data_IF_774641893696
#
_entry.id   IF_774641893696
#
_cell.length_a   1.000
_cell.length_b   1.000
_cell.length_c   1.000
_cell.angle_alpha   90.00
_cell.angle_beta   90.00
_cell.angle_gamma   90.00
#
_symmetry.space_group_name_H-M   'P 1'
#
loop_
_entity.id
_entity.type
_entity.pdbx_description
1 polymer ?
#
# COMPACT_ATOMS: atom_id res chain seq x y z
N UNK A 1 -23.72 -25.88 13.12
CA UNK A 1 -22.85 -24.06 12.63
C UNK A 1 -21.26 -24.08 12.66
N UNK A 2 -20.85 -23.63 11.71
CA UNK A 2 -19.55 -23.31 11.67
C UNK A 2 -19.10 -22.74 10.26
N UNK A 3 -19.95 -21.36 9.93
CA UNK A 3 -19.21 -20.79 8.51
C UNK A 3 -17.92 -20.38 8.63
N UNK A 4 -16.82 -20.58 7.83
CA UNK A 4 -15.60 -20.73 7.30
C UNK A 4 -15.37 -18.89 7.46
N UNK A 5 -14.64 -18.28 8.29
CA UNK A 5 -14.10 -16.71 7.85
C UNK A 5 -13.24 -16.75 6.96
N UNK A 6 -13.58 -16.72 5.71
CA UNK A 6 -12.79 -16.54 4.59
C UNK A 6 -13.16 -14.61 4.62
N UNK A 7 -11.42 -14.77 5.45
CA UNK A 7 -11.81 -13.06 5.13
C UNK A 7 -11.29 -12.50 4.11
N UNK A 8 -12.05 -11.98 3.09
CA UNK A 8 -11.87 -11.17 2.45
C UNK A 8 -10.76 -9.87 2.11
N UNK A 9 -9.64 -10.11 1.98
CA UNK A 9 -8.83 -8.67 2.04
C UNK A 9 -9.94 -7.29 1.79
N UNK A 10 -10.03 -6.59 2.46
CA UNK A 10 -10.86 -5.34 2.33
C UNK A 10 -10.49 -4.42 1.67
N UNK A 11 -10.66 -4.08 0.54
CA UNK A 11 -10.46 -3.41 -0.66
C UNK A 11 -10.52 -2.07 -0.16
N UNK A 12 -10.15 -1.45 0.33
CA UNK A 12 -10.80 -0.15 0.39
C UNK A 12 -10.36 0.58 -0.31
N UNK A 13 -11.11 1.54 -0.96
CA UNK A 13 -11.05 2.47 -2.13
C UNK A 13 -10.48 4.08 -1.74
N UNK A 14 -9.44 4.46 -2.24
CA UNK A 14 -9.35 5.63 -1.67
C UNK A 14 -9.20 6.90 -3.03
N UNK A 15 -9.17 7.47 -2.77
CA UNK A 15 -9.04 8.57 -4.27
C UNK A 15 -7.79 9.06 -3.96
N UNK A 16 -7.22 9.10 -5.25
CA UNK A 16 -5.88 9.34 -5.40
C UNK A 16 -5.85 10.79 -6.79
N UNK A 17 -4.71 11.67 -6.42
CA UNK A 17 -4.54 12.66 -7.16
C UNK A 17 -4.46 11.74 -8.82
N UNK A 18 -4.79 12.67 -9.93
CA UNK A 18 -4.85 12.11 -11.04
C UNK A 18 -3.14 12.02 -11.53
N UNK A 19 -2.71 12.59 -11.16
CA UNK A 19 -1.01 12.69 -11.55
C UNK A 19 -0.42 11.66 -10.48
N UNK A 20 -0.82 11.72 -9.43
CA UNK A 20 0.00 10.28 -9.05
C UNK A 20 -0.51 8.91 -9.78
N UNK A 21 -1.99 9.27 -9.50
CA UNK A 21 -2.45 7.74 -10.50
C UNK A 21 -2.25 7.73 -11.71
N UNK A 22 -1.80 8.28 -12.87
CA UNK A 22 -0.54 7.99 -13.51
C UNK A 22 0.44 7.64 -13.48
N UNK A 23 1.84 8.56 -12.32
CA UNK A 23 2.72 7.87 -12.06
C UNK A 23 2.72 6.23 -11.76
N UNK A 24 1.53 6.36 -10.83
CA UNK A 24 1.47 4.66 -10.50
C UNK A 24 1.35 3.52 -11.57
N UNK A 25 0.48 4.16 -12.32
CA UNK A 25 0.36 3.42 -13.03
C UNK A 25 1.35 3.38 -14.61
N UNK A 26 2.25 4.22 -14.43
CA UNK A 26 3.63 3.71 -15.27
C UNK A 26 4.40 2.95 -14.52
N UNK A 27 4.62 3.10 -13.80
CA UNK A 27 5.36 2.18 -12.65
C UNK A 27 5.42 0.69 -12.10
N UNK A 28 3.68 0.54 -12.27
CA UNK A 28 2.93 -0.70 -12.45
C UNK A 28 3.56 -1.09 -13.73
N UNK A 29 3.33 -0.98 -14.86
CA UNK A 29 4.05 -1.44 -15.95
C UNK A 29 5.35 -1.62 -16.40
N UNK A 30 5.80 -1.05 -16.10
CA UNK A 30 7.94 -1.09 -15.89
C UNK A 30 8.08 -1.93 -14.96
N UNK A 31 7.06 -2.47 -13.87
CA UNK A 31 7.75 -3.35 -13.12
C UNK A 31 6.80 -5.07 -13.14
N UNK A 32 6.09 -4.25 -14.24
CA UNK A 32 5.38 -5.72 -14.61
C UNK A 32 4.01 -6.59 -13.50
N UNK A 33 3.70 -5.37 -12.94
CA UNK A 33 2.84 -5.81 -11.55
C UNK A 33 1.79 -4.97 -11.53
N UNK A 34 0.82 -5.40 -10.55
CA UNK A 34 -0.46 -4.37 -10.38
C UNK A 34 0.16 -3.36 -9.52
N UNK A 35 -1.07 -2.52 -9.87
CA UNK A 35 -1.07 -0.91 -9.50
C UNK A 35 -1.35 -0.93 -7.95
N UNK A 36 -2.11 -2.03 -7.35
CA UNK A 36 -2.33 -2.73 -5.91
C UNK A 36 -1.43 -3.20 -5.04
N UNK A 37 -0.47 -3.85 -6.00
CA UNK A 37 1.00 -4.59 -5.40
C UNK A 37 2.12 -3.15 -5.12
N UNK A 38 1.95 -2.01 -5.89
CA UNK A 38 3.15 -1.04 -6.07
C UNK A 38 2.60 -0.42 -4.76
N UNK A 39 1.45 0.34 -4.90
CA UNK A 39 0.90 0.78 -3.39
C UNK A 39 0.99 0.23 -2.39
N UNK A 40 0.55 -1.03 -2.23
CA UNK A 40 0.88 -2.28 -0.68
C UNK A 40 3.00 -2.03 -0.20
N UNK A 41 3.31 -2.20 -1.51
CA UNK A 41 4.68 -1.88 -1.30
C UNK A 41 4.83 -0.20 -0.61
N UNK A 42 4.69 0.43 -1.02
CA UNK A 42 4.79 2.08 -1.10
C UNK A 42 4.63 1.98 0.82
N UNK A 43 3.12 2.03 0.91
CA UNK A 43 2.62 2.11 2.17
C UNK A 43 3.52 0.90 3.15
N UNK A 44 3.26 0.23 2.78
CA UNK A 44 5.15 -0.76 3.83
C UNK A 44 5.67 0.06 3.93
N UNK A 45 6.30 0.05 2.85
CA UNK A 45 7.73 1.19 3.32
C UNK A 45 7.96 2.48 3.97
N UNK A 46 6.40 3.54 3.78
CA UNK A 46 6.23 4.67 4.68
C UNK A 46 6.44 3.88 5.91
N UNK A 47 5.24 3.01 6.41
CA UNK A 47 5.20 2.78 7.63
C UNK A 47 6.33 2.04 8.45
N UNK A 48 7.23 1.44 7.90
CA UNK A 48 8.71 1.04 8.24
C UNK A 48 9.02 2.21 8.56
N UNK A 49 9.63 3.19 7.78
CA UNK A 49 10.10 4.45 8.35
C UNK A 49 9.68 5.21 8.94
N UNK A 50 8.36 5.74 9.42
CA UNK A 50 7.56 5.78 10.38
C UNK A 50 8.00 5.31 11.56
N UNK A 51 7.98 3.76 11.51
CA UNK A 51 8.13 3.49 13.06
C UNK A 51 9.54 3.64 13.34
N UNK A 52 10.38 3.84 12.50
CA UNK A 52 12.33 3.90 12.47
C UNK A 52 12.20 4.75 13.15
N UNK A 53 11.41 6.45 12.53
CA UNK A 53 11.52 7.80 13.00
C UNK A 53 11.06 8.03 14.35
N UNK A 54 9.95 7.73 14.89
CA UNK A 54 9.18 7.54 16.12
C UNK A 54 10.47 6.90 16.82
N UNK A 55 10.86 5.68 16.69
CA UNK A 55 12.03 4.89 17.84
C UNK A 55 13.16 5.37 17.59
N UNK A 56 13.45 6.73 17.32
CA UNK A 56 14.42 7.43 17.31
C UNK A 56 14.28 8.87 18.03
N UNK A 57 13.48 9.42 17.94
CA UNK A 57 12.94 10.52 18.81
C UNK A 57 12.49 10.45 20.40
N UNK A 58 12.54 9.23 20.79
CA UNK A 58 12.78 8.55 22.45
C UNK A 58 13.91 8.69 22.85
N UNK A 59 14.99 9.26 22.38
CA UNK A 59 16.28 9.38 22.58
C UNK A 59 17.05 10.27 23.18
#
# INVERSE_FOLDING_TARGET
>A
MNSPEGKQPLTRHTRIDTKLHKALKILAAERGVSMVRVINDLLSQNLETTKSEMAQSDK
#
